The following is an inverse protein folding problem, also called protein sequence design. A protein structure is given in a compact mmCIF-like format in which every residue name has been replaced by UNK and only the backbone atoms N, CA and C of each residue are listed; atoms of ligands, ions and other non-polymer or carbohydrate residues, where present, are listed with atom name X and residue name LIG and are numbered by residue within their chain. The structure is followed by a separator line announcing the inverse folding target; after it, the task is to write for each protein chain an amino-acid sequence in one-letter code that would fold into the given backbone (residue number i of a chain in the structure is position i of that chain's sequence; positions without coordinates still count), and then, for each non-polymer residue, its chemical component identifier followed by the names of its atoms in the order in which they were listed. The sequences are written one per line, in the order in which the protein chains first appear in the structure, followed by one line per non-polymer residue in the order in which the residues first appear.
data_IF_611875445800
#
_entry.id   IF_611875445800
#
_cell.length_a   1.000
_cell.length_b   1.000
_cell.length_c   1.000
_cell.angle_alpha   90.00
_cell.angle_beta   90.00
_cell.angle_gamma   90.00
#
_symmetry.space_group_name_H-M   'P 1'
#
loop_
_entity.id
_entity.type
_entity.pdbx_description
1 polymer ?
#
# COMPACT_ATOMS: atom_id res chain seq x y z
N UNK A 1 50.60 28.37 36.77
CA UNK A 1 49.49 28.46 36.02
C UNK A 1 48.88 27.82 34.74
N UNK A 2 48.15 27.71 35.39
CA UNK A 2 47.14 26.23 34.48
C UNK A 2 45.63 26.75 34.12
N UNK A 3 45.75 27.09 32.97
CA UNK A 3 44.64 27.36 32.32
C UNK A 3 43.62 26.48 31.61
N UNK A 4 42.12 26.21 32.32
CA UNK A 4 41.00 25.81 31.59
C UNK A 4 40.60 25.96 30.94
N UNK A 5 40.27 25.58 29.86
CA UNK A 5 39.86 25.66 28.55
C UNK A 5 38.47 24.73 28.85
N UNK A 6 37.06 25.66 28.96
CA UNK A 6 35.90 25.23 28.76
C UNK A 6 35.46 25.04 27.17
N UNK A 7 34.89 23.70 26.97
CA UNK A 7 34.53 23.29 25.99
C UNK A 7 33.25 23.46 25.74
N UNK A 8 32.35 24.65 25.48
CA UNK A 8 31.11 24.91 25.57
C UNK A 8 30.14 24.16 24.33
N UNK A 9 29.35 23.45 24.71
CA UNK A 9 28.74 21.73 23.93
C UNK A 9 27.41 22.86 23.21
N UNK A 10 27.68 22.52 22.15
CA UNK A 10 26.49 23.54 20.96
C UNK A 10 25.39 21.91 20.80
N UNK A 11 24.77 22.22 21.14
CA UNK A 11 23.50 22.23 21.28
C UNK A 11 22.66 21.84 19.63
N UNK A 12 22.74 21.64 18.84
CA UNK A 12 21.94 21.06 17.79
C UNK A 12 20.65 20.99 17.95
N UNK A 13 19.68 21.91 17.70
CA UNK A 13 17.78 21.15 18.06
C UNK A 13 17.68 21.31 16.57
N UNK A 14 17.65 19.73 16.20
CA UNK A 14 17.30 19.38 15.24
C UNK A 14 15.16 19.40 15.03
N UNK A 15 14.85 20.77 14.59
CA UNK A 15 13.40 21.01 14.04
C UNK A 15 13.10 19.80 13.36
N UNK A 16 12.51 19.19 13.25
CA UNK A 16 11.33 18.36 12.81
C UNK A 16 10.34 18.59 12.33
N UNK A 17 10.37 20.22 11.01
CA UNK A 17 9.31 20.28 10.44
C UNK A 17 8.58 18.94 9.76
N UNK A 18 7.73 18.67 10.62
CA UNK A 18 6.40 17.63 10.22
C UNK A 18 5.61 18.61 9.44
N UNK A 19 5.77 18.27 7.79
CA UNK A 19 4.54 18.95 7.01
C UNK A 19 3.74 17.73 7.25
N UNK A 20 2.24 18.11 7.94
CA UNK A 20 0.95 17.13 7.78
C UNK A 20 0.33 17.59 6.12
N UNK A 21 0.74 16.49 5.34
CA UNK A 21 -0.35 17.01 3.74
C UNK A 21 -1.58 16.71 4.71
N UNK A 22 -2.62 17.33 4.35
CA UNK A 22 -4.30 16.94 4.87
C UNK A 22 -4.39 16.31 3.66
N UNK A 23 -4.62 14.72 4.05
CA UNK A 23 -4.89 13.47 3.45
C UNK A 23 -6.26 14.38 2.84
N UNK A 24 -6.62 14.56 2.07
CA UNK A 24 -7.94 14.34 1.31
C UNK A 24 -8.90 13.94 1.30
N UNK A 25 -9.66 13.28 1.91
CA UNK A 25 -10.57 11.63 2.01
C UNK A 25 -11.44 12.05 0.56
N UNK A 26 -10.73 11.69 -0.46
CA UNK A 26 -11.41 11.16 -1.66
C UNK A 26 -12.64 10.46 -1.50
N UNK A 27 -13.94 10.67 -1.41
CA UNK A 27 -15.08 10.08 -1.64
C UNK A 27 -15.44 9.35 -2.64
N UNK A 28 -15.28 7.81 -2.56
CA UNK A 28 -15.69 6.78 -3.27
C UNK A 28 -15.69 6.79 -4.90
N UNK A 29 -14.27 6.81 -5.36
CA UNK A 29 -14.18 6.65 -7.03
C UNK A 29 -12.99 5.84 -7.35
N UNK A 30 -12.55 4.86 -8.25
CA UNK A 30 -12.32 4.47 -8.71
C UNK A 30 -10.77 5.37 -9.66
N UNK A 31 -10.22 5.76 -8.75
CA UNK A 31 -9.05 6.71 -9.48
C UNK A 31 -7.81 6.50 -9.24
N UNK A 32 -7.03 7.06 -10.20
CA UNK A 32 -4.99 7.33 -9.88
C UNK A 32 -4.97 8.65 -9.94
N UNK A 33 -4.28 9.44 -8.56
CA UNK A 33 -3.72 10.93 -8.49
C UNK A 33 -2.41 10.79 -8.51
N UNK A 34 -1.78 11.93 -9.17
CA UNK A 34 0.04 12.22 -9.01
C UNK A 34 0.08 12.81 -8.93
N UNK A 35 1.35 13.42 -8.18
CA UNK A 35 1.91 15.00 -8.63
C UNK A 35 3.46 14.74 -8.71
N UNK A 36 3.92 13.51 -8.90
CA UNK A 36 5.02 13.41 -9.85
C UNK A 36 5.34 14.37 -11.12
N UNK A 37 6.38 14.91 -10.64
CA UNK A 37 6.76 16.54 -11.53
C UNK A 37 7.84 16.32 -11.85
N UNK A 38 9.04 15.11 -11.69
CA UNK A 38 10.23 15.15 -12.36
C UNK A 38 10.43 13.54 -13.13
N UNK A 39 11.04 13.33 -14.20
CA UNK A 39 11.51 12.10 -14.59
C UNK A 39 12.95 11.89 -13.73
N UNK A 40 12.86 10.16 -13.60
CA UNK A 40 13.61 10.22 -12.73
C UNK A 40 15.06 9.76 -13.48
N UNK A 41 16.34 9.93 -13.17
CA UNK A 41 17.70 9.50 -13.79
C UNK A 41 17.64 8.05 -12.74
N UNK A 42 17.49 6.78 -13.26
CA UNK A 42 18.36 5.71 -12.53
C UNK A 42 19.49 5.70 -12.12
N UNK A 43 19.48 4.71 -10.66
CA UNK A 43 18.68 3.77 -10.16
C UNK A 43 17.64 4.68 -9.48
N UNK A 44 16.90 3.59 -8.79
CA UNK A 44 15.10 3.68 -7.78
C UNK A 44 15.44 2.12 -6.78
N UNK A 45 15.49 2.95 -5.79
CA UNK A 45 14.80 1.36 -4.60
C UNK A 45 13.55 1.52 -4.92
N UNK A 46 12.98 0.56 -4.29
CA UNK A 46 11.24 0.29 -3.85
C UNK A 46 11.72 -0.16 -2.63
N UNK A 47 10.69 0.15 -1.38
CA UNK A 47 10.14 0.15 -0.09
C UNK A 47 8.62 -0.47 0.08
N UNK A 48 8.03 -1.42 0.24
CA UNK A 48 6.51 -1.56 0.04
C UNK A 48 6.30 -1.77 1.64
N UNK A 49 5.23 -1.34 2.27
CA UNK A 49 5.17 -1.27 3.98
C UNK A 49 3.62 -1.52 3.80
N UNK A 50 2.95 -2.17 4.93
CA UNK A 50 1.55 -2.01 5.35
C UNK A 50 1.29 -0.49 6.18
N UNK A 51 0.14 -0.07 5.89
CA UNK A 51 -0.51 1.06 6.84
C UNK A 51 -0.56 0.03 8.19
N UNK A 52 -0.48 0.94 9.16
CA UNK A 52 -0.82 0.40 10.48
C UNK A 52 -2.09 -0.25 10.89
N UNK A 53 -3.55 0.50 10.13
CA UNK A 53 -4.17 0.38 9.83
C UNK A 53 -4.92 -1.24 9.52
N UNK A 54 -4.13 -1.48 8.44
CA UNK A 54 -4.33 -2.88 7.63
C UNK A 54 -3.33 -3.95 8.32
N UNK A 55 -1.96 -3.63 8.54
CA UNK A 55 -1.73 -4.35 9.81
C UNK A 55 -2.26 -4.93 10.84
N UNK A 56 -2.99 -4.03 11.48
CA UNK A 56 -4.27 -4.32 12.42
C UNK A 56 -5.00 -5.51 12.09
N UNK A 57 -5.63 -5.43 11.01
CA UNK A 57 -6.00 -6.61 10.25
C UNK A 57 -5.83 -7.87 9.89
N UNK A 58 -4.36 -7.80 10.17
CA UNK A 58 -3.96 -9.34 10.25
C UNK A 58 -4.91 -10.33 11.01
N UNK A 59 -4.93 -9.61 12.31
CA UNK A 59 -5.88 -10.60 13.22
C UNK A 59 -6.86 -10.09 14.34
N UNK A 60 -7.39 -8.97 13.53
CA UNK A 60 -8.48 -8.12 14.12
C UNK A 60 -9.49 -7.74 13.41
N UNK A 61 -10.83 -7.12 13.49
CA UNK A 61 -11.75 -6.52 12.76
C UNK A 61 -11.22 -4.81 12.52
N UNK A 62 -11.49 -4.40 11.58
CA UNK A 62 -11.59 -2.59 11.37
C UNK A 62 -12.08 -2.36 12.98
N UNK A 63 -10.76 -1.42 12.84
CA UNK A 63 -11.05 0.00 14.27
C UNK A 63 -12.55 0.37 14.01
N UNK A 64 -12.41 1.23 13.05
CA UNK A 64 -13.74 1.89 12.69
C UNK A 64 -15.01 1.29 12.59
N UNK A 65 -16.35 1.25 13.17
CA UNK A 65 -17.61 0.17 12.77
C UNK A 65 -18.40 0.47 11.46
N UNK A 66 -17.83 1.68 11.20
CA UNK A 66 -18.72 2.06 9.13
C UNK A 66 -17.49 0.84 8.48
N UNK A 67 -16.51 0.76 8.93
CA UNK A 67 -15.40 -0.37 7.50
C UNK A 67 -15.67 -1.46 8.38
N UNK A 68 -16.94 -2.03 9.14
CA UNK A 68 -16.43 -3.80 8.71
C UNK A 68 -17.78 -3.41 8.04
N UNK A 69 -17.78 -4.82 7.63
CA UNK A 69 -19.13 -4.97 6.34
C UNK A 69 -19.80 -5.82 7.10
N UNK A 70 -21.57 -5.70 6.57
CA UNK A 70 -22.73 -5.50 6.91
C UNK A 70 -22.73 -7.22 7.36
N UNK A 71 -22.66 -7.61 8.53
CA UNK A 71 -23.78 -8.85 8.79
C UNK A 71 -24.76 -9.41 8.03
N UNK A 72 -25.54 -8.50 7.22
CA UNK A 72 -26.34 -8.93 6.02
C UNK A 72 -25.88 -9.52 5.15
N UNK A 73 -24.86 -9.20 4.63
CA UNK A 73 -24.27 -9.67 3.58
C UNK A 73 -23.07 -10.80 3.69
N UNK A 74 -24.05 -12.04 3.23
CA UNK A 74 -23.33 -13.34 3.62
C UNK A 74 -22.11 -13.19 2.29
N UNK A 75 -22.16 -12.90 1.27
CA UNK A 75 -21.12 -12.75 0.50
C UNK A 75 -20.01 -11.66 0.23
N UNK A 76 -20.24 -10.05 0.80
CA UNK A 76 -19.29 -9.41 0.95
C UNK A 76 -18.86 -9.25 2.27
N UNK A 77 -19.33 -9.01 3.32
CA UNK A 77 -19.17 -9.05 5.03
C UNK A 77 -17.76 -9.74 5.04
N UNK A 78 -16.79 -10.76 4.49
CA UNK A 78 -15.81 -11.32 5.03
C UNK A 78 -14.88 -10.23 4.45
N UNK A 79 -15.01 -9.86 2.92
CA UNK A 79 -14.60 -9.04 2.11
C UNK A 79 -13.46 -8.11 2.68
N UNK A 80 -13.55 -7.67 3.37
CA UNK A 80 -12.97 -6.26 4.13
C UNK A 80 -13.04 -6.07 5.59
N UNK A 81 -13.39 -6.87 6.36
CA UNK A 81 -13.96 -7.34 7.51
C UNK A 81 -12.07 -7.60 8.23
N UNK A 82 -11.08 -7.52 7.55
CA UNK A 82 -9.78 -8.55 8.83
C UNK A 82 -9.83 -9.75 8.80
N UNK A 83 -8.94 -10.28 9.89
CA UNK A 83 -9.14 -11.74 10.17
C UNK A 83 -8.09 -12.37 8.89
N UNK A 84 -6.90 -10.89 8.08
CA UNK A 84 -6.54 -11.57 6.80
C UNK A 84 -5.43 -12.57 6.83
N UNK A 85 -4.99 -12.79 7.81
CA UNK A 85 -3.39 -13.22 8.56
C UNK A 85 -2.07 -12.70 8.29
N UNK A 86 -1.29 -12.66 8.70
CA UNK A 86 -0.06 -12.32 8.68
C UNK A 86 0.92 -12.43 7.64
N UNK A 87 0.67 -13.61 7.18
CA UNK A 87 1.37 -14.23 6.00
C UNK A 87 0.72 -13.71 4.61
N UNK A 88 -0.59 -13.75 5.09
CA UNK A 88 -1.23 -13.23 3.49
C UNK A 88 -1.09 -12.15 3.34
N UNK A 89 -0.77 -11.12 4.45
CA UNK A 89 -0.29 -9.63 4.12
C UNK A 89 1.01 -9.42 3.34
N UNK A 90 1.85 -10.04 4.38
CA UNK A 90 3.26 -10.09 3.93
C UNK A 90 3.74 -10.66 2.21
N UNK A 91 2.82 -11.92 2.17
CA UNK A 91 2.03 -12.42 1.03
C UNK A 91 2.12 -11.18 -0.35
N UNK A 92 0.57 -10.83 -0.14
CA UNK A 92 0.52 -9.65 -1.01
C UNK A 92 1.67 -7.75 -0.66
N UNK A 93 2.56 -8.00 -0.11
CA UNK A 93 3.42 -6.72 0.21
C UNK A 93 4.74 -7.35 -1.17
N UNK A 94 5.02 -8.48 -0.95
CA UNK A 94 5.93 -9.10 -1.58
C UNK A 94 5.34 -9.11 -3.34
N UNK A 95 4.19 -9.42 -3.46
CA UNK A 95 3.28 -9.70 -4.46
C UNK A 95 3.79 -7.50 -5.67
N UNK A 96 3.00 -6.83 -4.12
CA UNK A 96 3.90 -5.56 -4.79
C UNK A 96 5.15 -5.18 -5.61
N UNK A 97 6.16 -5.52 -4.42
CA UNK A 97 7.11 -5.36 -4.50
C UNK A 97 7.59 -5.65 -6.43
N UNK A 98 7.50 -6.87 -6.49
CA UNK A 98 7.78 -7.46 -7.44
C UNK A 98 6.74 -7.10 -8.76
N UNK A 99 5.87 -6.95 -8.40
CA UNK A 99 5.17 -5.69 -9.86
C UNK A 99 5.48 -4.43 -10.21
N UNK A 100 5.85 -3.48 -9.00
CA UNK A 100 6.25 -2.87 -9.35
C UNK A 100 7.61 -3.08 -10.21
N UNK A 101 8.78 -3.75 -9.49
CA UNK A 101 9.63 -4.05 -9.75
C UNK A 101 10.22 -4.21 -10.98
N UNK A 102 8.90 -5.39 -11.49
CA UNK A 102 8.94 -5.71 -13.24
C UNK A 102 8.42 -4.85 -14.40
N UNK A 103 7.77 -3.91 -13.64
CA UNK A 103 7.47 -2.24 -14.23
C UNK A 103 8.48 -1.82 -14.65
N UNK A 104 9.11 -0.92 -13.41
CA UNK A 104 10.22 -0.26 -13.78
C UNK A 104 11.23 -0.33 -14.56
N UNK A 105 11.75 -2.29 -14.10
CA UNK A 105 12.51 -3.08 -15.41
C UNK A 105 12.10 -2.83 -16.94
N UNK A 106 11.10 -3.09 -17.23
CA UNK A 106 10.29 -2.92 -18.10
C UNK A 106 10.46 -1.51 -19.34
N UNK A 107 10.13 -0.25 -17.91
CA UNK A 107 10.25 1.13 -18.45
C UNK A 107 12.18 1.33 -18.40
N UNK A 108 12.88 0.56 -18.10
CA UNK A 108 14.56 0.80 -18.71
C UNK A 108 15.08 1.62 -17.54
N UNK A 109 14.25 1.26 -16.10
CA UNK A 109 14.74 1.75 -14.71
C UNK A 109 15.70 -0.04 -14.44
N UNK A 110 16.94 1.25 -13.51
CA UNK A 110 17.57 0.11 -12.57
C UNK A 110 16.98 0.00 -11.03
N UNK A 111 16.60 -0.96 -10.90
CA UNK A 111 16.09 -1.02 -9.26
C UNK A 111 16.98 -1.51 -8.20
N UNK A 112 17.53 -0.95 -7.28
CA UNK A 112 19.12 -1.40 -6.67
C UNK A 112 18.27 -1.19 -5.58
N UNK A 113 18.96 -1.19 -4.33
CA UNK A 113 18.70 -1.42 -2.95
C UNK A 113 19.46 0.11 -2.25
N UNK A 114 20.39 0.39 -2.75
CA UNK A 114 21.31 1.75 -2.32
C UNK A 114 21.34 2.90 -3.35
N UNK A 115 19.83 3.24 -3.96
CA UNK A 115 19.43 3.68 -5.20
C UNK A 115 19.33 5.42 -4.45
N UNK A 116 19.94 6.36 -5.19
CA UNK A 116 19.67 7.53 -4.62
C UNK A 116 18.39 8.26 -4.79
N UNK A 117 17.38 7.61 -5.37
CA UNK A 117 16.08 7.91 -4.91
C UNK A 117 15.37 6.65 -4.39
N UNK A 118 14.11 7.08 -3.61
CA UNK A 118 13.56 5.57 -3.08
C UNK A 118 12.29 6.03 -3.57
N UNK A 119 11.18 4.73 -3.91
CA UNK A 119 10.08 4.88 -4.04
C UNK A 119 9.37 4.07 -2.66
N UNK A 120 8.46 4.72 -2.05
CA UNK A 120 8.36 4.69 -1.07
C UNK A 120 6.50 3.87 -1.15
N UNK A 121 6.01 2.95 -0.85
CA UNK A 121 5.31 2.57 -1.44
C UNK A 121 3.86 2.29 0.20
N UNK A 122 2.76 2.38 0.26
CA UNK A 122 2.12 1.80 1.24
C UNK A 122 1.06 1.18 0.84
N UNK A 123 1.03 -0.37 0.99
CA UNK A 123 -0.78 -1.01 1.23
C UNK A 123 -1.74 -0.20 1.97
N UNK A 124 -2.17 0.69 1.87
CA UNK A 124 -3.37 1.57 2.34
C UNK A 124 -4.60 0.80 3.08
N UNK A 125 -5.62 0.22 2.33
CA UNK A 125 -6.26 -1.03 2.20
C UNK A 125 -6.89 -1.83 1.20
N UNK A 126 -6.96 -3.14 1.12
CA UNK A 126 -7.63 -4.49 0.70
C UNK A 126 -8.74 -4.93 0.77
N UNK A 127 -9.31 -5.84 -0.04
CA UNK A 127 -10.47 -6.33 -0.04
C UNK A 127 -9.76 -8.00 -0.67
N UNK A 128 -10.28 -8.76 -0.28
CA UNK A 128 -9.74 -10.24 -0.72
C UNK A 128 -11.53 -10.84 -1.20
N UNK A 129 -10.83 -11.63 -2.64
CA UNK A 129 -11.97 -12.50 -3.41
C UNK A 129 -12.79 -13.48 -2.55
N UNK A 130 -11.47 -14.33 -2.24
CA UNK A 130 -11.86 -15.44 -1.14
C UNK A 130 -11.45 -15.31 0.24
N UNK A 131 -12.31 -16.00 1.10
CA UNK A 131 -11.92 -16.18 2.24
C UNK A 131 -10.43 -16.31 2.49
N UNK A 132 -9.56 -15.57 3.21
CA UNK A 132 -8.30 -16.06 3.76
C UNK A 132 -8.33 -17.57 5.01
N UNK A 133 -7.26 -18.29 4.87
CA UNK A 133 -7.10 -19.27 5.67
C UNK A 133 -7.66 -19.09 7.21
N UNK A 134 -7.07 -17.61 7.74
CA UNK A 134 -7.26 -17.27 8.83
C UNK A 134 -8.87 -16.95 9.00
N UNK A 135 -9.36 -16.26 8.18
CA UNK A 135 -11.41 -15.91 8.20
C UNK A 135 -12.05 -17.05 8.40
N UNK A 136 -11.73 -18.20 7.53
CA UNK A 136 -11.81 -19.63 7.29
C UNK A 136 -11.68 -20.40 8.74
N UNK A 137 -10.39 -20.31 9.40
CA UNK A 137 -11.03 -20.75 10.88
C UNK A 137 -11.73 -20.01 11.90
N UNK A 138 -11.97 -18.25 12.02
CA UNK A 138 -12.92 -17.72 13.10
C UNK A 138 -14.21 -17.99 12.88
N UNK A 139 -14.41 -18.00 11.23
CA UNK A 139 -15.79 -17.57 10.47
C UNK A 139 -16.36 -19.26 10.21
N UNK A 140 -17.62 -19.99 10.99
CA UNK A 140 -17.82 -21.17 10.69
C UNK A 140 -18.87 -20.84 9.08
N UNK A 141 -19.62 -19.97 9.12
CA UNK A 141 -20.48 -19.94 7.73
C UNK A 141 -19.88 -19.75 6.99
N UNK A 142 -18.11 -19.10 6.49
CA UNK A 142 -17.64 -19.50 5.09
C UNK A 142 -16.81 -20.10 4.87
N UNK A 143 -16.49 -20.47 3.77
CA UNK A 143 -16.07 -21.56 2.85
C UNK A 143 -15.28 -21.26 1.63
N UNK A 144 -14.49 -22.05 1.11
CA UNK A 144 -13.66 -21.63 0.16
C UNK A 144 -14.64 -21.64 -1.55
N UNK A 145 -15.74 -21.27 -1.56
CA UNK A 145 -16.74 -20.98 -2.53
C UNK A 145 -17.46 -19.83 -1.57
N UNK A 146 -17.55 -19.26 -1.12
CA UNK A 146 -17.39 -17.63 -0.56
C UNK A 146 -16.59 -16.77 -1.41
N UNK A 147 -17.55 -15.85 -1.75
CA UNK A 147 -16.75 -14.94 -2.29
C UNK A 147 -17.22 -13.14 -2.41
N UNK A 148 -16.28 -12.62 -2.50
CA UNK A 148 -16.35 -10.86 -2.62
C UNK A 148 -15.79 -10.18 -3.44
N UNK A 149 -16.22 -8.91 -3.90
CA UNK A 149 -15.12 -7.81 -4.21
C UNK A 149 -14.03 -7.38 -3.57
N UNK A 150 -12.93 -7.78 -4.20
CA UNK A 150 -11.75 -7.92 -4.01
C UNK A 150 -11.43 -6.29 -4.77
N UNK A 151 -10.04 -5.66 -4.14
CA UNK A 151 -10.15 -4.81 -4.88
C UNK A 151 -8.55 -4.02 -3.78
N UNK A 152 -7.59 -2.90 -4.04
CA UNK A 152 -6.87 -2.06 -3.33
C UNK A 152 -7.00 -1.00 -2.84
N UNK A 153 -6.57 0.31 -2.07
CA UNK A 153 -6.03 1.68 -1.77
C UNK A 153 -4.49 1.54 -1.42
N UNK A 154 -3.76 2.08 -2.02
CA UNK A 154 -2.18 2.22 -2.47
C UNK A 154 -2.36 3.64 -2.23
N UNK A 155 -0.43 3.85 -1.36
CA UNK A 155 -0.15 5.32 -1.51
C UNK A 155 1.28 4.94 -1.46
N UNK A 156 1.97 6.74 -2.41
CA UNK A 156 3.10 6.60 -2.47
C UNK A 156 3.52 7.50 -2.60
N UNK A 157 4.92 7.72 -2.24
CA UNK A 157 6.29 8.85 -1.88
C UNK A 157 7.46 8.82 -3.14
N UNK A 158 7.36 9.66 -3.83
CA UNK A 158 9.06 9.67 -4.48
C UNK A 158 10.07 10.72 -3.62
N UNK A 159 10.72 9.91 -3.13
CA UNK A 159 11.93 10.65 -2.05
C UNK A 159 13.34 10.80 -2.45
N UNK A 160 14.23 11.71 -2.57
CA UNK A 160 15.45 11.26 -2.89
C UNK A 160 16.87 11.05 -1.97
N UNK A 161 17.74 11.41 -2.53
CA UNK A 161 18.80 10.76 -1.01
C UNK A 161 18.65 11.16 -0.33
N UNK A 162 18.44 12.66 -0.01
CA UNK A 162 18.45 13.36 0.94
C UNK A 162 17.01 13.09 2.10
N UNK A 163 16.29 12.77 1.60
CA UNK A 163 14.72 11.97 2.17
C UNK A 163 13.95 13.28 1.73
N UNK A 164 14.07 13.81 0.95
CA UNK A 164 13.19 15.27 0.13
C UNK A 164 12.31 14.60 -0.91
N UNK A 165 11.16 15.06 -0.44
CA UNK A 165 9.69 14.12 -1.43
C UNK A 165 9.74 15.05 -2.74
N UNK A 166 10.09 14.01 -3.96
CA UNK A 166 9.75 14.60 -5.45
C UNK A 166 8.28 14.35 -5.83
N UNK A 167 7.39 13.97 -5.11
CA UNK A 167 5.72 13.74 -5.20
C UNK A 167 5.62 12.16 -4.81
N UNK A 168 4.10 12.36 -4.19
CA UNK A 168 2.96 11.39 -4.15
C UNK A 168 1.73 10.82 -5.16
N UNK A 169 1.64 10.01 -4.85
CA UNK A 169 0.65 9.13 -5.49
C UNK A 169 -0.07 8.18 -4.94
N UNK A 170 -1.40 8.36 -5.45
CA UNK A 170 -2.11 7.80 -4.81
C UNK A 170 -3.61 7.20 -5.79
N UNK A 171 -3.88 5.81 -5.43
CA UNK A 171 -4.48 4.95 -5.91
C UNK A 171 -5.58 4.47 -5.18
N UNK A 172 -6.75 4.12 -5.96
CA UNK A 172 -8.04 3.27 -5.05
C UNK A 172 -8.58 2.67 -6.55
N UNK A 173 -8.77 1.47 -6.31
CA UNK A 173 -9.49 0.47 -6.96
C UNK A 173 -10.02 -0.83 -6.56
N UNK A 174 -11.54 -0.95 -6.96
CA UNK A 174 -12.27 -1.96 -5.98
C UNK A 174 -12.78 -2.54 -7.69
N UNK A 175 -13.26 -3.68 -7.73
CA UNK A 175 -13.94 -4.36 -8.59
C UNK A 175 -15.64 -3.73 -8.46
N UNK A 176 -16.74 -3.39 -9.36
CA UNK A 176 -17.81 -2.75 -9.30
C UNK A 176 -18.64 -3.76 -9.19
N UNK A 177 -18.34 -4.97 -9.45
CA UNK A 177 -19.88 -6.18 -10.13
C UNK A 177 -19.50 -7.37 -9.29
N UNK A 178 -20.17 -7.87 -8.85
CA UNK A 178 -20.31 -8.86 -7.80
C UNK A 178 -19.96 -10.01 -8.55
N UNK A 179 -20.88 -10.01 -9.62
CA UNK A 179 -20.58 -11.01 -10.44
C UNK A 179 -19.39 -11.56 -11.45
N UNK A 180 -18.45 -11.06 -11.39
CA UNK A 180 -17.09 -11.03 -11.67
C UNK A 180 -16.22 -11.48 -10.49
N UNK A 181 -16.55 -11.29 -9.20
CA UNK A 181 -15.57 -11.84 -8.23
C UNK A 181 -16.28 -13.53 -7.68
N UNK A 182 -17.50 -13.83 -8.37
CA UNK A 182 -17.86 -15.21 -8.78
C UNK A 182 -16.16 -15.98 -9.82
N UNK A 183 -16.05 -15.43 -10.73
CA UNK A 183 -14.68 -16.10 -11.68
C UNK A 183 -13.65 -15.42 -11.16
N UNK A 184 -13.32 -14.73 -9.73
CA UNK A 184 -11.97 -14.89 -8.91
C UNK A 184 -11.70 -15.89 -8.61
N UNK A 185 -10.75 -16.32 -9.40
CA UNK A 185 -10.10 -17.72 -8.38
C UNK A 185 -9.28 -17.86 -7.55
N UNK A 186 -8.71 -16.96 -7.13
CA UNK A 186 -8.01 -16.77 -5.90
C UNK A 186 -8.11 -15.58 -4.91
N UNK A 187 -7.64 -16.08 -3.77
CA UNK A 187 -8.13 -15.22 -2.76
C UNK A 187 -7.90 -13.62 -2.85
N UNK A 188 -6.84 -12.80 -3.52
CA UNK A 188 -6.35 -12.17 -3.87
C UNK A 188 -6.40 -11.30 -5.13
N UNK A 189 -7.27 -12.06 -6.07
CA UNK A 189 -7.23 -12.06 -7.41
C UNK A 189 -7.38 -10.01 -8.06
N UNK A 190 -8.45 -9.39 -7.10
CA UNK A 190 -8.82 -7.98 -7.62
C UNK A 190 -7.67 -7.24 -7.06
N UNK A 191 -7.49 -7.26 -5.51
CA UNK A 191 -6.18 -6.78 -5.21
C UNK A 191 -5.00 -7.02 -6.04
N UNK A 192 -4.80 -8.40 -6.36
CA UNK A 192 -3.32 -8.06 -7.55
C UNK A 192 -3.95 -7.28 -8.95
N UNK A 193 -4.83 -7.51 -9.28
CA UNK A 193 -4.84 -6.27 -10.48
C UNK A 193 -5.20 -5.11 -9.94
N UNK A 194 -5.43 -4.57 -8.76
CA UNK A 194 -5.40 -3.30 -8.83
C UNK A 194 -3.63 -2.79 -8.48
N UNK A 195 -2.54 -4.19 -8.38
CA UNK A 195 -1.17 -3.74 -8.12
C UNK A 195 -0.62 -3.96 -8.99
N UNK A 196 -1.29 -4.58 -10.26
CA UNK A 196 -0.66 -4.45 -12.00
C UNK A 196 -1.00 -3.51 -12.74
N UNK A 197 -2.43 -2.44 -12.20
CA UNK A 197 -2.55 -1.64 -12.74
C UNK A 197 -2.09 -0.35 -12.29
N UNK A 198 -1.91 -0.39 -10.72
CA UNK A 198 -1.16 0.83 -10.42
C UNK A 198 0.28 0.87 -10.61
N UNK A 199 0.98 -0.30 -10.74
CA UNK A 199 2.79 -0.37 -10.87
C UNK A 199 2.29 -0.02 -12.52
N UNK A 200 1.82 -0.27 -13.18
CA UNK A 200 1.55 0.41 -14.67
C UNK A 200 1.87 2.20 -14.76
N UNK A 201 0.86 2.78 -14.22
CA UNK A 201 0.64 3.90 -13.56
C UNK A 201 2.04 4.91 -13.38
N UNK A 202 2.36 4.27 -12.05
CA UNK A 202 3.83 4.81 -11.58
C UNK A 202 4.78 4.45 -12.59
N UNK A 203 5.12 3.56 -13.47
CA UNK A 203 6.06 3.31 -13.58
C UNK A 203 6.07 4.37 -15.34
N UNK A 204 4.86 4.38 -15.92
CA UNK A 204 4.72 5.38 -16.71
C UNK A 204 5.31 7.03 -16.24
N UNK A 205 4.18 7.85 -15.20
CA UNK A 205 5.10 8.83 -14.76
C UNK A 205 6.33 9.20 -14.52
N UNK A 206 7.25 7.61 -14.11
CA UNK A 206 8.37 8.06 -13.69
C UNK A 206 9.39 8.11 -15.02
N UNK A 207 8.91 8.56 -16.18
CA UNK A 207 9.37 8.02 -17.45
C UNK A 207 8.92 9.56 -18.24
N UNK A 208 7.79 10.06 -17.77
CA UNK A 208 7.10 11.15 -17.84
C UNK A 208 6.72 11.28 -19.51
#
# INVERSE_FOLDING_TARGET
MKQSIKLGALSIIAASIGFAVPLTASAGGTGYESNLSTVLATPVSVNVKLSDELAFRANNLPKKLSDRGSARSLNDGFSGNGFYGEDSLEELRQDLVEDITKRLQKEGFEVAENAPATLVLTIENVKNNRPTFEQLSREPSLSYQSYGIGGAELSGELIDANGTSLGTMDYRWYDSFIQNANYASGTWTDTQRAFDRFSRKVAKDLVG
#
